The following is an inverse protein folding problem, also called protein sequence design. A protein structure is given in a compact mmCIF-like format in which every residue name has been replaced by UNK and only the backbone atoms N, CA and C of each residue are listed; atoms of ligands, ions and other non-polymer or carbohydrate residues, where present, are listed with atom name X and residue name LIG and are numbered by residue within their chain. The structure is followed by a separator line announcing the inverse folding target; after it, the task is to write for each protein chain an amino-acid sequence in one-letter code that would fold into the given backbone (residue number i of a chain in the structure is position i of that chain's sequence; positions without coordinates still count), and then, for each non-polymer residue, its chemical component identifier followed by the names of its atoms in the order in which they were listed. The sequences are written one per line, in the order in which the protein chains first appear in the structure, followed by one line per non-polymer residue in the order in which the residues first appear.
data_IF_895484939428
#
_entry.id   IF_895484939428
#
_cell.length_a   1.000
_cell.length_b   1.000
_cell.length_c   1.000
_cell.angle_alpha   90.00
_cell.angle_beta   90.00
_cell.angle_gamma   90.00
#
_symmetry.space_group_name_H-M   'P 1'
#
loop_
_entity.id
_entity.type
_entity.pdbx_description
1 polymer ?
#
# COMPACT_ATOMS: atom_id res chain seq x y z
N UNK A 1 6.41 -11.58 16.05
CA UNK A 1 6.52 -11.46 17.29
C UNK A 1 8.01 -12.03 17.66
N UNK A 2 8.48 -13.09 17.05
CA UNK A 2 9.88 -13.95 17.38
C UNK A 2 11.18 -12.50 17.20
N UNK A 3 10.79 -12.17 16.26
CA UNK A 3 12.30 -10.97 15.52
C UNK A 3 12.38 -9.86 16.95
N UNK A 4 10.41 -9.49 16.67
CA UNK A 4 10.99 -8.33 18.14
C UNK A 4 11.25 -9.10 19.35
N UNK A 5 11.19 -10.16 19.72
CA UNK A 5 11.11 -10.65 21.17
C UNK A 5 13.03 -10.59 21.32
N UNK A 6 13.69 -11.34 20.37
CA UNK A 6 14.88 -11.60 20.19
C UNK A 6 15.76 -10.15 20.07
N UNK A 7 15.10 -9.13 19.33
CA UNK A 7 15.55 -7.10 19.27
C UNK A 7 15.68 -6.78 20.36
N UNK A 8 14.78 -7.30 21.69
CA UNK A 8 14.56 -6.97 23.14
C UNK A 8 14.88 -8.44 24.23
N UNK A 9 16.06 -9.16 23.76
CA UNK A 9 16.28 -9.51 24.48
C UNK A 9 15.57 -10.72 25.31
N UNK A 10 14.44 -11.02 24.59
CA UNK A 10 13.23 -11.88 24.84
C UNK A 10 13.18 -13.21 24.42
N UNK A 11 12.51 -14.17 24.83
CA UNK A 11 12.48 -15.46 24.33
C UNK A 11 10.73 -15.63 23.59
N UNK A 12 10.30 -16.28 21.94
CA UNK A 12 8.90 -16.45 22.56
C UNK A 12 9.10 -17.39 21.32
N UNK A 13 8.11 -18.31 21.75
CA UNK A 13 7.82 -19.76 21.12
C UNK A 13 6.80 -19.35 19.91
N UNK A 14 7.27 -19.49 18.63
CA UNK A 14 6.07 -19.89 17.68
C UNK A 14 4.59 -20.85 17.86
N UNK A 15 4.95 -22.24 18.63
CA UNK A 15 3.73 -22.76 18.57
C UNK A 15 3.43 -22.15 19.90
N UNK A 16 3.85 -22.24 21.29
CA UNK A 16 3.33 -21.62 22.56
C UNK A 16 2.22 -19.93 21.90
N UNK A 17 2.85 -19.19 20.66
CA UNK A 17 2.00 -18.38 20.50
C UNK A 17 0.89 -18.56 19.81
N UNK A 18 0.89 -19.46 18.54
CA UNK A 18 0.14 -20.00 17.84
C UNK A 18 -1.23 -20.55 18.40
N UNK A 19 -0.84 -21.72 19.59
CA UNK A 19 -1.61 -22.55 20.30
C UNK A 19 -2.34 -21.18 21.33
N UNK A 20 -2.01 -20.27 21.98
CA UNK A 20 -2.43 -19.25 23.04
C UNK A 20 -3.46 -18.35 22.25
N UNK A 21 -3.14 -18.38 20.56
CA UNK A 21 -4.39 -16.99 20.05
C UNK A 21 -5.55 -17.99 19.72
N UNK A 22 -5.13 -19.47 19.57
CA UNK A 22 -6.55 -20.55 19.13
C UNK A 22 -7.25 -20.90 20.09
N UNK A 23 -6.52 -20.25 21.46
CA UNK A 23 -7.48 -20.94 23.23
C UNK A 23 -7.72 -19.46 23.55
N UNK A 24 -7.35 -18.75 22.70
CA UNK A 24 -8.12 -17.10 23.30
C UNK A 24 -9.21 -16.71 22.22
N UNK A 25 -9.01 -17.26 21.16
CA UNK A 25 -10.00 -16.86 20.01
C UNK A 25 -11.59 -17.79 20.48
N UNK A 26 -11.37 -19.18 20.77
CA UNK A 26 -12.11 -20.24 21.30
C UNK A 26 -12.74 -19.88 22.49
N UNK A 27 -11.86 -19.15 23.39
CA UNK A 27 -12.78 -18.70 24.50
C UNK A 27 -13.27 -17.37 24.52
N UNK A 28 -13.58 -16.90 23.60
CA UNK A 28 -13.95 -15.40 23.39
C UNK A 28 -14.84 -15.37 21.81
N UNK A 29 -15.66 -16.78 21.54
CA UNK A 29 -16.28 -17.11 20.42
C UNK A 29 -17.60 -16.13 20.14
N UNK A 30 -17.85 -15.88 21.39
CA UNK A 30 -19.41 -15.33 21.65
C UNK A 30 -19.10 -13.46 21.00
N UNK A 31 -17.41 -13.24 21.21
CA UNK A 31 -17.36 -11.93 20.80
C UNK A 31 -17.07 -11.74 19.21
N UNK A 32 -16.91 -12.67 18.35
CA UNK A 32 -16.93 -12.77 16.95
C UNK A 32 -17.76 -11.93 16.25
N UNK A 33 -17.98 -10.79 15.70
CA UNK A 33 -18.47 -10.10 14.73
C UNK A 33 -19.22 -11.29 13.86
N UNK A 34 -20.45 -10.75 13.83
CA UNK A 34 -21.32 -11.87 12.46
C UNK A 34 -20.85 -11.47 10.88
N UNK A 35 -20.84 -12.15 10.13
CA UNK A 35 -20.39 -11.94 8.97
C UNK A 35 -20.50 -10.71 8.06
N UNK A 36 -19.47 -9.98 7.94
CA UNK A 36 -19.59 -8.48 7.19
C UNK A 36 -20.07 -7.47 8.02
N UNK A 37 -20.12 -7.71 9.87
CA UNK A 37 -20.11 -6.37 10.35
C UNK A 37 -18.64 -6.09 11.42
N UNK A 38 -17.53 -6.77 11.07
CA UNK A 38 -16.32 -6.36 11.60
C UNK A 38 -15.33 -7.94 11.74
N UNK A 39 -14.43 -8.06 12.65
CA UNK A 39 -13.58 -8.75 13.06
C UNK A 39 -13.29 -8.72 14.29
N UNK A 40 -13.25 -9.96 14.94
CA UNK A 40 -11.93 -10.12 16.04
C UNK A 40 -10.41 -9.47 16.21
N UNK A 41 -10.34 -8.55 16.46
CA UNK A 41 -9.08 -8.05 16.70
C UNK A 41 -8.26 -8.69 17.67
N UNK A 42 -7.20 -9.20 17.71
CA UNK A 42 -6.17 -10.14 18.58
C UNK A 42 -4.96 -9.54 18.67
N UNK A 43 -5.04 -9.19 20.09
CA UNK A 43 -3.54 -8.34 20.13
C UNK A 43 -2.72 -9.18 21.66
N UNK A 44 -1.65 -9.99 21.15
CA UNK A 44 -0.70 -10.30 21.50
C UNK A 44 0.13 -9.46 22.34
N UNK A 45 1.26 -9.99 23.09
CA UNK A 45 2.02 -8.49 24.02
C UNK A 45 2.61 -9.51 24.77
N UNK A 46 4.42 -9.48 24.97
CA UNK A 46 5.55 -9.63 25.67
C UNK A 46 6.19 -8.98 26.21
N UNK A 47 6.00 -8.37 27.29
CA UNK A 47 6.46 -7.62 28.03
C UNK A 47 7.29 -8.15 29.13
N UNK A 48 8.72 -7.26 29.19
CA UNK A 48 9.64 -7.46 30.35
C UNK A 48 8.81 -7.34 31.98
N UNK A 49 9.54 -8.39 32.76
CA UNK A 49 8.91 -7.90 34.09
C UNK A 49 10.10 -8.45 35.14
N UNK A 50 9.62 -8.18 36.45
CA UNK A 50 10.48 -8.53 38.12
C UNK A 50 11.72 -7.28 38.37
N UNK A 51 12.22 -7.83 39.39
CA UNK A 51 13.42 -6.45 40.09
C UNK A 51 14.25 -6.47 39.57
N UNK A 52 14.61 -5.32 38.50
CA UNK A 52 15.61 -4.83 37.89
C UNK A 52 16.01 -3.52 37.98
N UNK A 53 16.76 -2.51 38.04
CA UNK A 53 16.67 -1.15 38.08
C UNK A 53 17.85 -0.64 36.92
N UNK A 54 18.78 -1.38 36.82
CA UNK A 54 20.00 -1.46 35.75
C UNK A 54 19.64 -2.15 34.17
N UNK A 55 20.32 -1.32 33.23
CA UNK A 55 19.76 -1.69 32.12
C UNK A 55 20.08 -3.05 31.47
N UNK A 56 19.25 -4.23 31.93
CA UNK A 56 19.83 -5.61 31.52
C UNK A 56 18.51 -6.40 30.99
N UNK A 57 18.72 -7.44 30.26
CA UNK A 57 17.71 -8.46 30.17
C UNK A 57 16.62 -8.25 31.49
N UNK A 58 15.27 -8.52 31.09
CA UNK A 58 14.48 -8.10 32.07
C UNK A 58 14.06 -9.98 32.61
N UNK A 59 14.65 -10.24 33.81
CA UNK A 59 14.71 -11.71 34.66
C UNK A 59 13.40 -12.33 33.88
N UNK A 60 12.20 -12.13 34.50
CA UNK A 60 11.13 -12.27 33.46
C UNK A 60 10.11 -11.43 32.44
N UNK A 61 9.71 -12.73 31.99
CA UNK A 61 8.36 -11.75 31.41
C UNK A 61 7.11 -12.45 31.08
N UNK A 62 6.12 -11.30 31.15
CA UNK A 62 4.68 -11.66 30.66
C UNK A 62 4.37 -11.83 29.49
N UNK A 63 3.96 -13.12 28.59
CA UNK A 63 3.03 -12.96 27.50
C UNK A 63 1.53 -13.37 27.84
N UNK A 64 1.07 -12.24 27.44
CA UNK A 64 -0.54 -12.29 27.37
C UNK A 64 -1.40 -12.37 25.80
N UNK A 65 -2.69 -11.98 25.99
CA UNK A 65 -3.46 -11.79 24.99
C UNK A 65 -4.42 -11.65 25.08
N UNK A 66 -5.34 -10.59 24.30
CA UNK A 66 -6.74 -10.10 24.98
C UNK A 66 -7.04 -9.81 22.92
N UNK A 67 -8.42 -9.76 23.24
CA UNK A 67 -9.20 -9.70 22.23
C UNK A 67 -10.37 -8.18 22.37
N UNK A 68 -10.95 -7.73 21.55
CA UNK A 68 -11.65 -6.59 20.89
C UNK A 68 -12.51 -6.72 19.63
N UNK A 69 -14.00 -6.97 19.45
CA UNK A 69 -14.24 -6.92 18.24
C UNK A 69 -13.92 -5.50 17.96
N UNK A 70 -13.90 -5.98 16.54
CA UNK A 70 -13.88 -3.96 15.65
C UNK A 70 -14.71 -4.02 14.39
N UNK A 71 -15.46 -3.01 14.73
CA UNK A 71 -16.25 -2.68 13.13
C UNK A 71 -15.29 -2.66 11.78
N UNK A 72 -15.99 -2.63 10.54
CA UNK A 72 -15.67 -2.57 9.02
C UNK A 72 -15.25 -1.10 8.77
N UNK A 73 -13.92 -0.94 8.62
CA UNK A 73 -12.92 0.08 8.21
C UNK A 73 -13.28 0.49 6.34
N UNK A 74 -14.10 -0.43 6.01
CA UNK A 74 -14.77 0.13 4.34
C UNK A 74 -15.63 1.01 4.32
N UNK A 75 -16.23 1.88 5.17
CA UNK A 75 -16.92 2.87 5.60
C UNK A 75 -16.62 3.92 5.50
N UNK A 76 -14.92 4.06 6.21
CA UNK A 76 -14.11 5.30 5.47
C UNK A 76 -13.48 5.58 3.96
N UNK A 77 -14.58 5.74 2.80
CA UNK A 77 -14.76 6.14 1.90
C UNK A 77 -14.04 7.81 1.10
N UNK A 78 -13.27 7.94 2.53
CA UNK A 78 -12.60 9.57 2.56
C UNK A 78 -11.06 9.31 2.17
N UNK A 79 -10.69 9.61 0.94
CA UNK A 79 -9.32 9.54 0.72
C UNK A 79 -8.42 10.12 2.39
N UNK A 80 -7.19 9.75 2.50
CA UNK A 80 -6.30 10.52 3.29
C UNK A 80 -5.29 11.52 2.95
N UNK A 81 -5.68 12.53 3.65
CA UNK A 81 -4.96 13.99 3.17
C UNK A 81 -3.59 13.78 4.40
N UNK A 82 -2.33 13.70 3.89
CA UNK A 82 -1.13 13.32 4.72
C UNK A 82 -0.26 14.24 5.20
N UNK A 83 0.23 14.65 6.36
CA UNK A 83 1.36 15.61 6.35
C UNK A 83 2.42 15.18 6.57
N UNK A 84 3.14 15.65 5.76
CA UNK A 84 5.05 15.18 6.05
C UNK A 84 5.38 15.86 6.96
N UNK A 85 5.89 14.93 7.53
CA UNK A 85 6.57 15.28 8.75
C UNK A 85 8.27 15.11 8.70
N UNK A 86 8.83 16.61 8.94
CA UNK A 86 10.34 16.81 8.16
C UNK A 86 11.19 17.14 9.62
N UNK A 87 10.36 16.79 11.35
CA UNK A 87 10.77 17.50 12.19
C UNK A 87 11.20 15.93 13.22
N UNK A 88 10.53 14.70 13.15
CA UNK A 88 10.47 14.00 13.85
C UNK A 88 10.61 12.69 12.88
N UNK A 89 11.05 11.80 13.17
CA UNK A 89 11.74 10.47 12.55
C UNK A 89 11.02 9.47 13.16
N UNK A 90 10.17 8.29 12.79
CA UNK A 90 9.84 7.07 13.22
C UNK A 90 10.98 6.15 13.75
N UNK A 91 12.00 5.74 12.75
CA UNK A 91 12.73 5.38 12.93
C UNK A 91 13.89 5.10 12.50
N UNK A 92 15.17 4.64 12.78
CA UNK A 92 16.42 4.91 12.32
C UNK A 92 16.99 3.72 11.71
N UNK A 93 18.27 3.96 10.94
CA UNK A 93 19.07 2.77 10.69
C UNK A 93 19.88 1.98 12.53
N UNK A 94 20.18 0.85 12.71
CA UNK A 94 20.48 0.59 14.06
C UNK A 94 19.34 0.62 14.96
N UNK A 95 18.47 1.37 14.91
CA UNK A 95 17.21 0.81 15.89
C UNK A 95 15.98 0.06 16.06
N UNK A 96 15.19 0.05 16.35
CA UNK A 96 13.91 -0.80 16.55
C UNK A 96 12.81 -0.70 15.72
N UNK A 97 12.90 0.57 14.70
CA UNK A 97 11.92 0.68 13.35
C UNK A 97 11.60 -0.87 13.02
N UNK A 98 12.76 -1.58 12.51
CA UNK A 98 12.39 -3.11 11.85
C UNK A 98 11.77 -4.52 12.94
N UNK A 99 11.09 -3.81 14.28
CA UNK A 99 10.25 -4.73 14.82
C UNK A 99 9.15 -4.54 15.67
N UNK A 100 7.88 -4.90 15.70
CA UNK A 100 6.94 -4.14 16.42
C UNK A 100 7.13 -3.62 17.96
N UNK A 101 7.61 -3.15 18.15
CA UNK A 101 8.07 -2.01 19.83
C UNK A 101 6.54 -1.05 19.95
N UNK A 102 6.93 -0.87 21.23
CA UNK A 102 6.24 0.41 21.84
C UNK A 102 7.39 1.62 21.84
N UNK A 103 8.56 1.51 21.49
CA UNK A 103 9.76 2.11 21.40
C UNK A 103 9.21 2.79 20.01
N UNK A 104 8.82 2.25 18.90
CA UNK A 104 7.81 3.04 17.70
C UNK A 104 6.97 3.53 17.94
N UNK A 105 5.84 3.07 18.90
CA UNK A 105 4.47 4.11 18.73
C UNK A 105 5.09 5.28 19.38
N UNK A 106 5.78 5.74 20.07
CA UNK A 106 5.44 6.66 21.06
C UNK A 106 6.13 8.13 20.17
N UNK A 107 6.71 7.88 19.53
CA UNK A 107 7.61 9.26 18.47
C UNK A 107 6.21 9.67 17.56
N UNK A 108 5.18 9.00 17.09
CA UNK A 108 4.14 9.03 16.20
C UNK A 108 2.77 10.03 16.99
N UNK A 109 2.82 9.94 18.81
CA UNK A 109 1.91 10.67 18.91
C UNK A 109 1.63 11.99 18.93
N UNK A 110 3.23 12.80 19.09
CA UNK A 110 3.18 14.40 19.10
C UNK A 110 2.86 14.67 17.52
N UNK A 111 3.29 14.24 16.57
CA UNK A 111 3.66 14.05 15.13
C UNK A 111 1.91 13.86 14.93
N UNK A 112 1.28 13.17 15.03
CA UNK A 112 0.02 12.79 14.41
C UNK A 112 -1.27 13.73 15.24
N UNK A 113 -0.81 14.64 16.53
CA UNK A 113 -1.30 15.62 16.99
C UNK A 113 -1.41 16.73 16.59
N UNK A 114 -0.42 17.09 15.91
CA UNK A 114 0.19 18.24 15.10
C UNK A 114 -0.65 18.01 13.57
N UNK A 115 -0.72 17.11 13.16
CA UNK A 115 -1.60 16.75 11.72
C UNK A 115 -2.21 17.02 12.21
N UNK A 116 -3.13 16.77 12.90
CA UNK A 116 -4.49 16.92 12.86
C UNK A 116 -5.30 17.62 13.34
N UNK A 117 -4.58 18.63 14.34
CA UNK A 117 -4.62 20.10 14.69
C UNK A 117 -4.53 20.75 13.48
N UNK A 118 -3.48 20.58 12.56
CA UNK A 118 -3.78 21.10 11.05
C UNK A 118 -4.22 20.98 9.68
N UNK A 119 -5.58 19.89 10.51
CA UNK A 119 -6.81 19.53 9.42
C UNK A 119 -6.07 18.25 8.86
N UNK A 120 -4.89 17.91 8.87
CA UNK A 120 -4.57 16.21 8.08
C UNK A 120 -5.07 15.19 8.73
N UNK A 121 -5.89 14.25 8.39
CA UNK A 121 -5.86 12.93 8.54
C UNK A 121 -4.88 11.75 9.40
N UNK A 122 -3.89 12.18 8.61
CA UNK A 122 -2.66 11.10 9.19
C UNK A 122 -1.16 12.03 8.65
N UNK A 123 0.07 10.96 9.47
CA UNK A 123 1.20 11.39 9.32
C UNK A 123 1.92 10.76 8.02
N UNK A 124 2.82 11.27 7.03
CA UNK A 124 3.70 10.84 6.39
C UNK A 124 5.29 11.11 6.93
N UNK A 125 5.97 9.75 7.47
CA UNK A 125 7.19 9.96 7.92
C UNK A 125 8.65 9.79 6.93
N UNK A 126 9.39 10.47 6.79
CA UNK A 126 10.31 10.27 5.89
C UNK A 126 11.85 9.41 6.47
N UNK A 127 12.88 8.83 5.90
CA UNK A 127 14.29 8.40 6.11
C UNK A 127 14.54 9.20 6.79
N UNK A 128 15.04 8.74 8.53
CA UNK A 128 15.68 9.54 9.51
C UNK A 128 17.27 9.96 9.29
N UNK A 129 17.67 9.29 7.57
CA UNK A 129 19.66 9.77 6.74
C UNK A 129 19.24 10.51 6.11
N UNK A 130 18.38 11.05 5.36
CA UNK A 130 18.18 11.87 3.94
C UNK A 130 17.33 12.71 4.16
N UNK A 131 15.88 12.18 5.05
CA UNK A 131 15.37 12.90 4.96
C UNK A 131 14.42 13.63 3.67
N UNK A 132 14.47 12.67 2.72
CA UNK A 132 13.92 12.68 0.85
C UNK A 132 13.08 11.66 0.87
N UNK A 133 12.96 9.84 1.29
CA UNK A 133 12.53 9.15 0.94
C UNK A 133 11.47 8.83 1.65
N UNK A 134 10.70 8.55 0.97
CA UNK A 134 9.26 7.93 1.89
C UNK A 134 9.21 6.84 2.89
N UNK A 135 8.97 6.58 4.27
CA UNK A 135 9.43 5.64 4.96
C UNK A 135 8.17 5.18 5.24
N UNK A 136 7.06 5.40 5.97
CA UNK A 136 5.68 4.44 6.22
C UNK A 136 5.09 5.54 6.54
N UNK A 137 3.61 5.41 6.63
CA UNK A 137 2.57 6.58 6.77
C UNK A 137 2.25 6.21 8.28
N UNK A 138 2.58 6.75 9.61
CA UNK A 138 2.02 6.35 10.75
C UNK A 138 2.45 5.03 11.00
N UNK A 139 1.35 4.23 10.93
CA UNK A 139 1.17 2.66 12.00
C UNK A 139 0.60 1.89 10.63
N UNK A 140 0.74 2.07 9.33
CA UNK A 140 0.62 1.44 8.01
C UNK A 140 1.73 1.73 6.99
N UNK A 141 2.37 0.68 6.38
CA UNK A 141 2.62 0.83 4.99
C UNK A 141 2.28 1.21 3.87
N UNK A 142 2.95 1.84 3.21
CA UNK A 142 2.59 2.56 2.06
C UNK A 142 2.72 1.75 0.89
N UNK A 143 1.95 1.63 -0.52
CA UNK A 143 1.99 1.08 -1.68
C UNK A 143 2.16 2.30 -2.78
N UNK A 144 2.56 2.34 -4.02
CA UNK A 144 2.51 3.60 -4.97
C UNK A 144 2.12 2.77 -6.23
N UNK A 145 1.02 3.01 -6.95
CA UNK A 145 1.05 2.66 -8.19
C UNK A 145 1.05 3.92 -9.22
N UNK A 146 1.70 3.17 -9.78
CA UNK A 146 2.43 4.10 -11.06
C UNK A 146 1.42 3.78 -12.08
N UNK A 147 0.87 4.87 -13.11
CA UNK A 147 -0.47 3.99 -14.35
C UNK A 147 -0.10 5.27 -15.22
N UNK A 148 -0.07 4.71 -16.34
CA UNK A 148 -0.08 5.86 -17.78
C UNK A 148 -1.13 5.30 -18.66
N UNK A 149 -2.21 6.22 -19.20
CA UNK A 149 -3.48 6.33 -19.84
C UNK A 149 -3.34 7.26 -20.98
N UNK A 150 -3.61 6.38 -22.18
CA UNK A 150 -3.89 7.43 -23.33
C UNK A 150 -4.98 7.66 -24.12
N UNK A 151 -5.17 7.88 -24.85
CA UNK A 151 -6.14 8.41 -25.47
C UNK A 151 -6.72 8.07 -27.06
N UNK A 152 -7.24 7.51 -27.10
CA UNK A 152 -7.48 7.44 -28.77
C UNK A 152 -9.37 7.20 -29.30
N UNK A 153 -9.39 7.41 -30.41
CA UNK A 153 -10.71 7.13 -31.18
C UNK A 153 -10.74 6.45 -32.33
N UNK A 154 -11.23 5.88 -32.59
CA UNK A 154 -11.60 4.85 -34.17
C UNK A 154 -12.99 5.29 -34.52
N UNK A 155 -12.83 5.45 -35.81
CA UNK A 155 -14.10 6.11 -36.61
C UNK A 155 -14.37 5.23 -37.89
N UNK A 156 -15.68 5.05 -38.58
CA UNK A 156 -16.12 3.98 -39.66
C UNK A 156 -16.07 5.37 -40.58
N UNK A 157 -15.72 4.94 -41.83
CA UNK A 157 -15.31 5.70 -42.55
C UNK A 157 -16.78 5.47 -43.61
N UNK A 158 -16.89 6.26 -44.45
CA UNK A 158 -18.13 6.02 -45.54
C UNK A 158 -17.77 4.77 -46.44
N UNK A 159 -17.12 4.18 -46.41
CA UNK A 159 -16.42 3.22 -47.48
C UNK A 159 -16.65 1.68 -46.43
N UNK A 160 -16.99 1.91 -44.68
CA UNK A 160 -16.64 1.03 -44.15
C UNK A 160 -15.85 0.81 -43.52
N UNK A 161 -14.74 1.10 -43.54
CA UNK A 161 -13.25 0.82 -43.17
C UNK A 161 -13.27 1.65 -42.10
N UNK A 162 -12.30 0.79 -40.71
CA UNK A 162 -11.80 1.74 -39.76
C UNK A 162 -10.56 2.46 -39.33
N UNK A 163 -10.70 3.66 -39.16
CA UNK A 163 -9.42 4.65 -39.18
C UNK A 163 -9.01 4.62 -38.00
N UNK A 164 -7.54 4.92 -37.75
CA UNK A 164 -7.14 5.61 -36.04
C UNK A 164 -6.50 7.14 -36.46
N UNK A 165 -6.46 7.71 -35.33
CA UNK A 165 -5.97 8.98 -35.55
C UNK A 165 -4.42 8.56 -34.71
N UNK A 166 -3.52 8.61 -35.69
CA UNK A 166 -1.79 8.99 -34.88
C UNK A 166 -1.52 7.59 -34.16
N UNK A 167 -1.84 6.95 -34.05
CA UNK A 167 -1.78 5.83 -32.58
C UNK A 167 -0.32 5.46 -32.39
N UNK A 168 1.09 5.76 -33.54
CA UNK A 168 1.98 5.87 -33.58
C UNK A 168 2.52 7.07 -32.03
N UNK A 169 1.64 8.20 -32.27
CA UNK A 169 2.19 9.59 -31.75
C UNK A 169 1.51 8.94 -30.04
N UNK A 170 0.58 8.06 -30.08
CA UNK A 170 0.00 7.80 -28.67
C UNK A 170 0.49 6.93 -28.23
N UNK A 171 1.45 6.10 -28.91
CA UNK A 171 2.78 4.88 -28.01
C UNK A 171 4.09 6.04 -27.44
N UNK A 172 4.33 6.71 -28.70
CA UNK A 172 5.12 7.42 -28.24
C UNK A 172 5.19 8.69 -27.11
N UNK A 173 4.01 8.77 -26.64
CA UNK A 173 3.96 9.68 -25.34
C UNK A 173 3.67 8.75 -23.85
N UNK A 174 3.39 7.77 -24.76
CA UNK A 174 2.95 6.29 -23.53
C UNK A 174 4.49 6.24 -23.15
N UNK A 175 5.48 6.17 -24.14
CA UNK A 175 6.77 5.69 -23.89
C UNK A 175 7.40 6.76 -23.32
N UNK A 176 7.44 7.94 -23.15
CA UNK A 176 7.83 9.36 -22.89
C UNK A 176 7.80 9.06 -21.31
N UNK A 177 6.39 9.23 -21.18
CA UNK A 177 5.31 8.95 -20.00
C UNK A 177 6.05 7.91 -19.20
N UNK A 178 6.37 6.76 -19.64
CA UNK A 178 6.43 5.34 -18.76
C UNK A 178 8.20 5.98 -18.34
N UNK A 179 9.40 6.32 -18.87
CA UNK A 179 10.37 6.73 -19.12
C UNK A 179 10.34 7.49 -17.68
N UNK A 180 9.41 8.40 -17.26
CA UNK A 180 8.99 9.68 -16.51
C UNK A 180 8.85 9.05 -15.35
N UNK A 181 8.21 7.78 -14.93
CA UNK A 181 8.01 7.24 -14.25
C UNK A 181 8.60 6.08 -13.48
N UNK A 182 9.40 5.49 -14.62
CA UNK A 182 10.83 4.60 -13.75
C UNK A 182 9.66 3.36 -14.53
N UNK A 183 9.29 3.44 -15.74
CA UNK A 183 8.11 1.89 -16.42
C UNK A 183 8.63 1.66 -17.26
N UNK A 184 8.37 0.03 -17.88
CA UNK A 184 9.00 -0.35 -18.92
C UNK A 184 7.63 0.10 -19.77
N UNK A 185 7.74 0.35 -21.23
CA UNK A 185 6.69 0.65 -21.96
C UNK A 185 6.27 -0.53 -22.98
N UNK A 186 5.89 -0.79 -23.45
CA UNK A 186 5.39 -1.03 -24.63
C UNK A 186 6.40 -0.57 -26.11
N UNK A 187 6.74 -1.82 -26.86
CA UNK A 187 7.29 -0.88 -28.44
C UNK A 187 6.09 -0.13 -29.00
N UNK A 188 6.32 0.76 -29.61
CA UNK A 188 5.70 1.18 -30.59
C UNK A 188 4.68 0.57 -31.43
N UNK A 189 5.14 -0.39 -31.96
CA UNK A 189 4.56 -1.78 -32.74
C UNK A 189 3.67 -2.86 -31.88
N UNK A 190 4.11 -3.06 -30.65
CA UNK A 190 3.36 -3.40 -29.87
C UNK A 190 2.48 -2.69 -29.00
N UNK A 191 2.16 -1.63 -29.10
CA UNK A 191 1.27 -0.40 -28.81
C UNK A 191 0.14 -0.79 -29.73
N UNK A 192 0.43 -0.39 -30.80
CA UNK A 192 -0.23 -0.01 -32.14
C UNK A 192 -0.67 -1.04 -32.52
N UNK A 193 0.10 -2.36 -32.55
CA UNK A 193 -0.87 -3.87 -32.69
C UNK A 193 -1.97 -3.97 -31.92
N UNK A 194 -2.12 -3.67 -30.17
CA UNK A 194 -2.77 -3.65 -29.39
C UNK A 194 -3.79 -3.13 -29.33
N UNK A 195 -3.86 -2.01 -29.77
CA UNK A 195 -5.00 -1.05 -30.41
C UNK A 195 -6.00 -1.27 -31.50
N UNK A 196 -5.24 -1.51 -32.59
CA UNK A 196 -5.75 -2.04 -33.79
C UNK A 196 -6.43 -3.50 -33.47
N UNK A 197 -5.98 -4.51 -32.48
CA UNK A 197 -6.94 -5.82 -32.22
C UNK A 197 -7.62 -5.39 -31.74
N UNK A 198 -7.80 -4.56 -30.18
CA UNK A 198 -9.05 -4.56 -29.57
C UNK A 198 -10.33 -3.81 -30.38
N UNK A 199 -9.31 -3.02 -31.22
CA UNK A 199 -10.52 -1.96 -31.91
C UNK A 199 -11.46 -3.08 -33.18
N UNK A 200 -10.47 -4.18 -33.72
CA UNK A 200 -11.23 -4.83 -34.35
C UNK A 200 -11.81 -6.14 -33.95
N UNK A 201 -11.56 -6.66 -32.39
CA UNK A 201 -12.56 -6.98 -31.68
C UNK A 201 -13.64 -6.64 -31.63
N UNK A 202 -13.88 -5.13 -31.39
CA UNK A 202 -14.96 -4.43 -31.20
C UNK A 202 -15.39 -3.72 -32.32
N UNK A 203 -15.01 -4.23 -33.36
CA UNK A 203 -15.33 -3.16 -34.83
C UNK A 203 -17.27 -3.15 -34.80
N UNK A 204 -18.16 -4.00 -34.26
CA UNK A 204 -19.59 -3.77 -34.17
C UNK A 204 -20.00 -2.86 -33.10
N UNK A 205 -19.05 -2.32 -32.10
CA UNK A 205 -19.22 -1.10 -30.87
C UNK A 205 -18.58 0.36 -31.93
N UNK A 206 -18.01 0.55 -33.14
CA UNK A 206 -18.07 1.42 -33.78
C UNK A 206 -19.00 1.88 -34.44
N UNK A 207 -18.98 3.38 -34.30
CA UNK A 207 -20.98 3.58 -34.84
C UNK A 207 -20.37 3.75 -36.23
N UNK A 208 -21.34 4.23 -36.95
CA UNK A 208 -21.55 4.51 -38.33
C UNK A 208 -21.18 5.96 -38.62
N UNK A 209 -21.09 6.01 -40.09
CA UNK A 209 -20.00 7.15 -40.11
C UNK A 209 -20.93 8.42 -39.75
N UNK A 210 -20.62 9.86 -39.30
CA UNK A 210 -21.14 10.76 -39.18
C UNK A 210 -21.91 10.63 -37.45
N UNK A 211 -22.04 9.46 -37.09
CA UNK A 211 -22.85 9.56 -35.66
C UNK A 211 -21.76 8.78 -34.54
N UNK A 212 -20.67 9.43 -34.04
CA UNK A 212 -19.74 8.94 -33.71
C UNK A 212 -18.28 8.33 -33.55
N UNK A 213 -17.82 7.81 -32.66
CA UNK A 213 -16.63 7.33 -32.30
C UNK A 213 -16.46 6.16 -31.39
N UNK A 214 -16.04 5.02 -31.24
CA UNK A 214 -15.12 4.14 -30.43
C UNK A 214 -14.32 5.07 -29.94
N UNK A 215 -14.33 5.48 -28.30
CA UNK A 215 -13.07 5.59 -27.73
C UNK A 215 -12.47 4.53 -26.98
N UNK A 216 -11.10 4.60 -27.07
CA UNK A 216 -9.66 3.43 -26.49
C UNK A 216 -9.20 4.36 -25.75
N UNK A 217 -8.70 3.58 -24.28
CA UNK A 217 -8.28 4.40 -23.29
C UNK A 217 -7.08 3.11 -23.35
N UNK A 218 -6.09 2.66 -23.74
CA UNK A 218 -5.02 1.79 -22.98
C UNK A 218 -4.46 2.77 -22.08
N UNK A 219 -4.27 1.27 -20.56
CA UNK A 219 -3.77 1.62 -19.54
C UNK A 219 -2.36 0.67 -19.56
N UNK A 220 -1.49 1.53 -19.04
CA UNK A 220 -0.45 0.93 -18.36
C UNK A 220 -0.32 1.05 -17.07
N UNK A 221 -0.27 -0.15 -16.43
CA UNK A 221 0.11 0.25 -15.14
C UNK A 221 1.45 -0.79 -14.71
N UNK A 222 2.47 -0.06 -13.92
CA UNK A 222 3.94 -0.81 -13.39
C UNK A 222 3.18 -1.74 -11.76
N UNK A 223 3.55 -2.87 -12.04
CA UNK A 223 3.16 -3.78 -10.74
C UNK A 223 4.44 -4.60 -10.44
N UNK A 224 4.80 -4.22 -9.26
CA UNK A 224 6.45 -4.79 -9.24
C UNK A 224 6.38 -4.62 -7.70
N UNK A 225 7.20 -5.56 -6.92
CA UNK A 225 6.77 -5.95 -5.42
C UNK A 225 8.45 -4.85 -4.87
N UNK A 226 8.15 -3.66 -5.00
CA UNK A 226 9.06 -2.29 -4.84
C UNK A 226 8.12 -1.57 -3.41
N UNK A 227 9.04 -1.74 -2.41
CA UNK A 227 9.02 -0.80 -1.42
C UNK A 227 9.53 0.24 -1.96
N UNK A 228 9.48 1.55 -2.79
CA UNK A 228 10.34 2.65 -2.37
C UNK A 228 9.91 3.26 -4.05
N UNK A 229 10.86 4.21 -4.18
CA UNK A 229 11.01 5.02 -5.75
C UNK A 229 12.06 4.37 -6.37
N UNK A 230 11.91 2.95 -6.97
CA UNK A 230 12.70 2.89 -8.24
C UNK A 230 11.64 1.75 -9.16
N UNK A 231 12.42 1.64 -10.18
CA UNK A 231 11.92 1.40 -11.54
C UNK A 231 10.64 0.04 -11.02
N UNK A 232 9.61 -0.46 -11.31
CA UNK A 232 8.87 -1.68 -11.73
C UNK A 232 9.63 -2.41 -12.60
N UNK A 233 10.13 -3.61 -11.59
CA UNK A 233 11.41 -4.47 -12.82
C UNK A 233 10.86 -4.78 -13.95
N UNK A 234 9.28 -5.34 -14.23
CA UNK A 234 8.48 -5.60 -15.10
C UNK A 234 7.33 -5.27 -15.28
#
# INVERSE_FOLDING_TARGET
MQNGSERLCMTASLEQFVEAVKKTVLANDKRVPPPGKGALYIRPLLLGSGAILGVAPAPEYTFLIYVSPVGDYRKVSLGLNMKVDHNYHLAHSGGAGGVKSCTNCSPIVKSLVEARSSGFSDVLFLDAVTGRNIKEASTFNIFIVKGLFEGLKAYRTEDGRITLFRPDQNAFRMQTGADRLCMTSPSSDQFVQAVKKTVLANKKWVPPPGKGSLYIRPLLIGTGAVLGIASAPE
#
